data_IF_064754227613
#
_entry.id   IF_064754227613
#
_cell.length_a   1.000
_cell.length_b   1.000
_cell.length_c   1.000
_cell.angle_alpha   90.00
_cell.angle_beta   90.00
_cell.angle_gamma   90.00
#
_symmetry.space_group_name_H-M   'P 1'
#
loop_
_entity.id
_entity.type
_entity.pdbx_description
1 polymer ?
#
# COMPACT_ATOMS: atom_id res chain seq x y z
N UNK A 1 -34.94 -39.95 -64.22
CA UNK A 1 -35.19 -39.13 -63.66
C UNK A 1 -34.19 -39.46 -62.48
N UNK A 2 -33.19 -38.17 -61.56
CA UNK A 2 -32.49 -38.03 -60.76
C UNK A 2 -33.14 -36.68 -59.79
N UNK A 3 -33.58 -37.25 -58.47
CA UNK A 3 -34.28 -36.37 -57.37
C UNK A 3 -33.03 -35.56 -56.90
N UNK A 4 -32.72 -34.48 -56.63
CA UNK A 4 -31.50 -33.95 -55.98
C UNK A 4 -32.56 -34.22 -53.87
N UNK A 5 -31.19 -34.48 -53.50
CA UNK A 5 -31.19 -34.72 -51.77
C UNK A 5 -31.56 -32.81 -51.01
N UNK A 6 -31.85 -32.95 -50.44
CA UNK A 6 -32.49 -31.65 -49.13
C UNK A 6 -31.39 -31.12 -48.63
N UNK A 7 -31.43 -29.90 -48.50
CA UNK A 7 -30.31 -28.54 -48.10
C UNK A 7 -30.56 -28.89 -46.30
N UNK A 8 -29.81 -29.09 -45.43
CA UNK A 8 -30.10 -29.02 -44.14
C UNK A 8 -29.62 -27.42 -44.21
N UNK A 9 -30.54 -27.05 -43.35
CA UNK A 9 -29.71 -25.71 -42.75
C UNK A 9 -29.25 -25.44 -41.63
N UNK A 10 -27.70 -25.48 -41.00
CA UNK A 10 -27.56 -25.73 -40.19
C UNK A 10 -27.77 -24.45 -39.13
N UNK A 11 -28.75 -23.77 -38.40
CA UNK A 11 -28.33 -23.03 -37.57
C UNK A 11 -27.75 -22.86 -36.19
N UNK A 12 -26.65 -21.97 -37.08
CA UNK A 12 -25.47 -21.70 -36.14
C UNK A 12 -25.83 -21.06 -35.02
N UNK A 13 -26.07 -21.19 -33.66
CA UNK A 13 -26.53 -20.33 -32.10
C UNK A 13 -25.70 -20.09 -31.66
N UNK A 14 -25.77 -18.44 -32.19
CA UNK A 14 -24.52 -17.69 -31.53
C UNK A 14 -24.91 -17.40 -30.18
N UNK A 15 -24.27 -18.23 -29.11
CA UNK A 15 -23.79 -17.56 -27.77
C UNK A 15 -23.75 -16.14 -27.51
N UNK A 16 -24.48 -15.60 -27.01
CA UNK A 16 -24.13 -14.26 -26.93
C UNK A 16 -23.70 -14.39 -25.42
N UNK A 17 -22.52 -14.71 -25.09
CA UNK A 17 -22.64 -13.98 -23.57
C UNK A 17 -22.59 -13.49 -22.49
N UNK A 18 -23.46 -13.02 -22.24
CA UNK A 18 -24.50 -11.89 -21.63
C UNK A 18 -23.43 -11.52 -20.39
N UNK A 19 -22.55 -10.26 -20.69
CA UNK A 19 -21.52 -9.74 -19.17
C UNK A 19 -22.42 -9.62 -18.61
N UNK A 20 -22.56 -10.25 -16.96
CA UNK A 20 -23.16 -9.82 -15.94
C UNK A 20 -22.86 -8.41 -15.84
N UNK A 21 -23.97 -7.31 -15.49
CA UNK A 21 -24.61 -6.12 -15.56
C UNK A 21 -23.73 -5.73 -14.11
N UNK A 22 -22.77 -5.11 -13.83
CA UNK A 22 -22.63 -4.14 -12.74
C UNK A 22 -21.24 -4.72 -12.27
N UNK A 23 -19.87 -5.14 -12.66
CA UNK A 23 -19.12 -5.35 -12.53
C UNK A 23 -18.14 -3.71 -12.46
N UNK A 24 -17.75 -2.89 -11.23
CA UNK A 24 -17.30 -1.85 -11.45
C UNK A 24 -15.99 -2.26 -12.03
N UNK A 25 -15.42 -1.41 -12.80
CA UNK A 25 -13.88 -1.91 -13.16
C UNK A 25 -13.04 -1.30 -12.31
N UNK A 26 -11.94 -2.14 -11.47
CA UNK A 26 -11.04 -1.76 -10.43
C UNK A 26 -9.66 -1.11 -10.90
N UNK A 27 -8.88 -0.90 -10.04
CA UNK A 27 -7.61 -0.24 -10.85
C UNK A 27 -6.64 -0.99 -10.25
N UNK A 28 -5.46 -1.57 -11.46
CA UNK A 28 -4.36 -2.42 -11.37
C UNK A 28 -3.22 -1.04 -11.48
N UNK A 29 -2.40 -1.23 -10.55
CA UNK A 29 -1.59 -0.31 -10.37
C UNK A 29 -0.18 -1.07 -9.99
N UNK A 30 0.52 -0.63 -11.34
CA UNK A 30 2.33 -1.66 -10.84
C UNK A 30 3.10 -0.65 -10.82
N UNK A 31 3.69 -0.90 -9.94
CA UNK A 31 5.07 -0.40 -9.81
C UNK A 31 6.33 -0.74 -9.41
N UNK A 32 7.30 -0.68 -10.14
CA UNK A 32 8.48 -1.41 -9.62
C UNK A 32 9.70 -0.49 -8.49
N UNK A 33 10.49 -1.08 -7.82
CA UNK A 33 10.93 -0.21 -6.47
C UNK A 33 12.46 -1.08 -6.65
N UNK A 34 13.63 -0.54 -6.73
CA UNK A 34 14.60 -0.62 -6.30
C UNK A 34 15.47 -0.44 -5.50
N UNK A 35 16.38 -0.56 -4.60
CA UNK A 35 17.04 -0.24 -3.52
C UNK A 35 18.42 -0.88 -3.24
N UNK A 36 19.00 0.38 -3.28
CA UNK A 36 20.68 0.26 -3.04
C UNK A 36 21.46 -0.18 -4.07
N UNK A 37 21.00 -0.37 -5.49
CA UNK A 37 21.33 -0.92 -7.01
C UNK A 37 21.02 -2.98 -6.55
N UNK A 38 20.25 -2.50 -5.77
CA UNK A 38 19.83 -4.57 -5.27
C UNK A 38 19.11 -4.75 -6.71
N UNK A 39 18.20 -5.74 -6.48
CA UNK A 39 17.57 -6.27 -7.73
C UNK A 39 16.17 -5.38 -7.09
N UNK A 40 15.72 -5.38 -8.58
CA UNK A 40 14.38 -4.60 -9.16
C UNK A 40 13.21 -5.36 -8.49
N UNK A 41 12.05 -5.13 -7.55
CA UNK A 41 11.12 -5.78 -7.36
C UNK A 41 10.27 -5.46 -8.18
N UNK A 42 9.08 -6.17 -8.31
CA UNK A 42 7.42 -5.20 -9.09
C UNK A 42 6.27 -5.75 -7.83
N UNK A 43 6.17 -4.66 -7.50
CA UNK A 43 4.46 -4.60 -6.76
C UNK A 43 3.49 -4.79 -7.43
N UNK A 44 2.37 -5.44 -6.91
CA UNK A 44 0.85 -4.59 -7.58
C UNK A 44 0.09 -4.58 -6.70
N UNK A 45 -0.51 -3.08 -6.49
CA UNK A 45 -1.86 -2.99 -5.94
C UNK A 45 -3.34 -2.86 -6.91
N UNK A 46 -3.96 -3.82 -6.02
CA UNK A 46 -5.29 -4.00 -6.86
C UNK A 46 -6.66 -2.78 -5.79
N UNK A 47 -7.15 -2.52 -6.20
CA UNK A 47 -8.17 -1.50 -5.78
C UNK A 47 -9.61 -1.79 -6.36
N UNK A 48 -10.72 -1.82 -5.78
CA UNK A 48 -12.19 -2.14 -6.05
C UNK A 48 -12.91 -1.85 -5.10
N UNK A 49 -13.85 -0.52 -5.03
CA UNK A 49 -14.56 -0.14 -4.20
C UNK A 49 -14.01 0.13 -2.90
N UNK A 50 -14.22 -0.99 -1.97
CA UNK A 50 -13.85 -1.10 -0.63
C UNK A 50 -13.03 -2.09 -0.18
N UNK A 51 -12.14 -2.61 -1.72
CA UNK A 51 -11.49 -4.04 -1.34
C UNK A 51 -9.72 -3.41 -2.15
N UNK A 52 -8.92 -3.71 -1.19
CA UNK A 52 -7.77 -3.55 -1.65
C UNK A 52 -6.63 -5.21 -1.61
N UNK A 53 -5.72 -4.86 -2.23
CA UNK A 53 -4.89 -5.78 -2.30
C UNK A 53 -3.63 -5.57 -2.76
N UNK A 54 -2.56 -5.78 -2.04
CA UNK A 54 -1.03 -5.40 -2.03
C UNK A 54 -0.49 -6.28 -2.15
N UNK A 55 0.24 -7.11 -3.69
CA UNK A 55 1.33 -7.51 -3.49
C UNK A 55 2.68 -6.94 -3.04
N UNK A 56 3.82 -8.03 -1.98
CA UNK A 56 4.99 -7.25 -1.54
C UNK A 56 5.96 -8.81 -1.32
N UNK A 57 7.09 -8.51 -1.17
CA UNK A 57 7.72 -9.17 -0.48
C UNK A 57 8.18 -9.22 0.71
N UNK A 58 7.55 -10.29 1.97
CA UNK A 58 8.33 -9.99 3.29
C UNK A 58 9.55 -9.54 3.66
N UNK A 59 10.18 -9.38 5.08
CA UNK A 59 11.18 -9.51 5.28
C UNK A 59 11.78 -10.22 5.59
N UNK A 60 11.12 -11.73 5.01
CA UNK A 60 12.06 -12.84 5.15
C UNK A 60 11.99 -13.01 4.00
N UNK A 61 11.98 -12.63 2.64
CA UNK A 61 11.95 -12.27 1.49
C UNK A 61 10.89 -13.63 0.55
N UNK A 62 9.79 -14.10 1.52
CA UNK A 62 8.94 -14.74 0.96
C UNK A 62 7.28 -13.93 0.44
N UNK A 63 7.07 -14.26 -0.52
CA UNK A 63 5.76 -13.49 -1.11
C UNK A 63 4.80 -13.54 -0.04
N UNK A 64 4.42 -11.99 -0.28
CA UNK A 64 3.19 -11.54 1.02
C UNK A 64 2.16 -10.95 -0.03
N UNK A 65 0.92 -10.57 0.60
CA UNK A 65 -0.37 -10.06 -0.03
C UNK A 65 -0.70 -9.47 1.32
N UNK A 66 -1.09 -7.78 1.35
CA UNK A 66 -2.13 -7.48 2.69
C UNK A 66 -3.28 -7.46 1.59
N UNK A 67 -4.19 -8.07 2.12
CA UNK A 67 -5.59 -8.09 1.76
C UNK A 67 -6.37 -7.08 2.81
N UNK A 68 -6.91 -6.07 2.24
CA UNK A 68 -7.97 -5.14 3.16
C UNK A 68 -9.33 -4.87 2.85
N UNK A 69 -10.77 -5.44 3.79
CA UNK A 69 -11.77 -5.29 3.52
C UNK A 69 -12.17 -3.84 4.50
N UNK A 70 -12.44 -3.07 3.15
CA UNK A 70 -12.73 -1.55 4.57
C UNK A 70 -14.18 -1.40 4.38
N UNK A 71 -15.09 -2.48 3.85
CA UNK A 71 -16.62 -2.52 4.70
C UNK A 71 -16.58 -3.67 6.22
N UNK A 72 -15.65 -4.40 6.14
CA UNK A 72 -15.76 -5.18 7.73
C UNK A 72 -14.41 -4.80 8.26
N UNK A 73 -13.76 -3.27 7.83
CA UNK A 73 -12.15 -3.40 8.73
C UNK A 73 -11.58 -4.12 9.40
N UNK A 74 -11.23 -5.38 8.26
CA UNK A 74 -10.60 -6.65 8.25
C UNK A 74 -9.08 -6.17 7.61
N UNK A 75 -7.74 -6.17 7.96
CA UNK A 75 -6.40 -6.64 7.39
C UNK A 75 -6.67 -8.54 7.35
N UNK A 76 -6.09 -8.90 6.22
CA UNK A 76 -5.35 -10.37 5.86
C UNK A 76 -3.97 -9.79 5.67
N UNK A 77 -2.88 -10.51 6.06
CA UNK A 77 -1.42 -10.50 5.99
C UNK A 77 -1.50 -12.09 5.53
N UNK A 78 -1.30 -12.11 4.19
CA UNK A 78 -0.88 -13.74 3.59
C UNK A 78 0.57 -13.96 3.17
N UNK A 79 0.72 -15.04 3.84
CA UNK A 79 2.35 -15.70 3.58
C UNK A 79 2.20 -16.72 2.22
N UNK A 80 2.15 -16.62 1.20
CA UNK A 80 2.38 -17.44 0.06
C UNK A 80 3.04 -18.82 0.23
N UNK A 81 4.24 -18.52 0.80
CA UNK A 81 5.58 -19.46 0.88
C UNK A 81 4.99 -20.40 2.04
N UNK A 82 4.52 -20.20 2.97
CA UNK A 82 3.99 -20.89 4.44
C UNK A 82 2.78 -21.24 4.07
N UNK A 83 2.04 -20.87 3.00
CA UNK A 83 0.52 -20.96 3.11
C UNK A 83 -0.25 -21.02 4.33
N UNK A 84 0.15 -19.63 4.88
CA UNK A 84 -0.67 -19.16 6.14
C UNK A 84 -1.17 -17.60 6.05
N UNK A 85 -2.18 -17.19 7.21
CA UNK A 85 -2.30 -15.88 7.22
C UNK A 85 -2.58 -15.83 8.34
N UNK A 86 -2.92 -14.29 8.55
CA UNK A 86 -3.08 -13.36 10.27
C UNK A 86 -4.25 -12.92 9.85
N UNK A 87 -4.95 -12.72 10.31
CA UNK A 87 -6.45 -11.78 10.46
C UNK A 87 -6.09 -10.54 11.73
N UNK A 88 -6.57 -9.16 11.04
CA UNK A 88 -6.27 -8.17 12.04
C UNK A 88 -7.33 -7.46 11.90
N UNK A 89 -8.46 -7.28 13.06
CA UNK A 89 -9.76 -6.74 13.20
C UNK A 89 -9.62 -5.32 13.39
N UNK A 90 -10.41 -4.52 13.60
CA UNK A 90 -10.18 -3.34 14.34
C UNK A 90 -10.49 -3.49 15.69
N UNK A 91 -10.75 -4.12 16.61
CA UNK A 91 -10.86 -4.80 17.75
C UNK A 91 -9.26 -4.85 18.13
N UNK A 92 -8.42 -5.82 17.38
CA UNK A 92 -7.24 -5.96 17.62
C UNK A 92 -6.50 -5.26 17.48
N UNK A 93 -6.76 -4.20 16.48
CA UNK A 93 -5.97 -2.83 16.47
C UNK A 93 -6.27 -2.13 17.42
N UNK A 94 -6.65 -2.10 18.46
CA UNK A 94 -7.40 -0.87 19.14
C UNK A 94 -6.81 -1.71 20.51
N UNK A 95 -6.90 -2.68 20.35
CA UNK A 95 -6.37 -3.42 21.62
C UNK A 95 -4.75 -3.88 21.45
N UNK A 96 -4.38 -3.87 20.47
CA UNK A 96 -2.78 -3.41 20.58
C UNK A 96 -2.36 -2.13 20.55
N UNK A 97 -3.09 -0.95 20.17
CA UNK A 97 -2.53 0.27 20.92
C UNK A 97 -2.95 0.71 22.36
N UNK A 98 -3.82 0.09 23.10
CA UNK A 98 -4.14 0.07 24.41
C UNK A 98 -2.92 -0.54 25.06
N UNK A 99 -2.54 -1.64 24.45
CA UNK A 99 -1.43 -2.48 25.50
C UNK A 99 0.14 -1.62 24.92
N UNK A 100 -0.19 -1.03 23.97
CA UNK A 100 1.25 0.24 23.08
C UNK A 100 1.28 1.18 24.67
N UNK A 101 0.39 1.83 24.52
CA UNK A 101 0.25 3.52 25.22
C UNK A 101 0.41 2.76 27.03
N UNK A 102 -0.16 1.31 27.29
CA UNK A 102 0.23 0.94 28.90
C UNK A 102 1.28 0.47 28.99
N UNK A 103 2.12 0.19 28.24
CA UNK A 103 3.74 -0.01 28.13
C UNK A 103 4.45 0.95 27.93
N UNK A 104 4.11 2.22 27.07
CA UNK A 104 4.95 3.76 27.18
C UNK A 104 4.26 4.10 28.89
N UNK A 105 3.33 4.24 29.47
CA UNK A 105 2.98 4.90 30.23
C UNK A 105 4.03 4.38 31.59
N UNK A 106 3.60 3.02 31.47
CA UNK A 106 4.91 2.49 32.87
C UNK A 106 6.23 2.40 32.36
N UNK A 107 6.54 2.72 30.92
CA UNK A 107 8.06 3.09 30.94
C UNK A 107 8.29 4.90 31.29
N UNK A 108 7.78 5.39 31.27
CA UNK A 108 7.56 7.17 31.68
C UNK A 108 7.41 7.02 33.14
N UNK A 109 7.02 6.14 34.00
CA UNK A 109 6.86 6.26 35.43
C UNK A 109 8.11 5.51 35.75
N UNK A 110 8.69 4.53 35.04
CA UNK A 110 9.90 4.16 35.66
C UNK A 110 11.24 5.19 35.61
N UNK A 111 10.91 5.47 34.27
CA UNK A 111 11.83 7.02 33.48
C UNK A 111 12.01 8.22 35.01
N UNK A 112 10.62 8.58 35.69
CA UNK A 112 10.79 9.30 36.93
C UNK A 112 11.53 8.86 37.57
N UNK A 113 11.82 7.79 38.05
CA UNK A 113 11.97 7.18 38.77
C UNK A 113 13.85 7.20 39.20
N UNK A 114 14.12 6.87 37.85
CA UNK A 114 15.51 6.44 37.48
C UNK A 114 16.79 8.02 37.92
N UNK A 115 18.06 8.12 38.18
CA UNK A 115 18.78 8.56 38.52
C UNK A 115 18.96 9.76 36.85
N UNK A 116 19.47 11.00 37.39
CA UNK A 116 19.14 11.69 36.17
C UNK A 116 20.27 11.15 34.64
N UNK A 117 21.60 10.51 34.94
CA UNK A 117 22.53 10.13 34.04
C UNK A 117 22.02 8.43 33.76
N UNK A 118 21.02 7.97 34.16
CA UNK A 118 20.64 6.51 33.84
C UNK A 118 19.55 7.08 32.61
N UNK A 119 18.43 8.03 33.50
CA UNK A 119 17.45 8.64 32.28
C UNK A 119 18.11 9.15 31.11
N UNK A 120 19.16 10.18 31.13
CA UNK A 120 19.70 10.47 29.81
C UNK A 120 20.06 9.67 29.04
N UNK A 121 20.89 8.52 28.72
CA UNK A 121 20.76 7.35 28.14
C UNK A 121 20.17 6.45 27.84
N UNK A 122 19.09 6.43 28.80
CA UNK A 122 17.93 5.32 28.34
C UNK A 122 16.86 6.37 27.36
N UNK A 123 16.90 8.12 27.08
CA UNK A 123 16.23 9.14 26.76
C UNK A 123 16.75 8.88 24.92
N UNK A 124 18.18 9.20 25.07
CA UNK A 124 19.11 8.94 24.28
C UNK A 124 19.05 7.63 23.56
N UNK A 125 18.80 6.52 23.79
CA UNK A 125 18.83 5.20 23.57
C UNK A 125 16.79 4.83 22.94
N UNK A 126 16.24 5.84 23.89
CA UNK A 126 15.34 6.11 23.25
C UNK A 126 14.84 7.07 21.72
N UNK A 127 15.51 7.70 21.52
CA UNK A 127 15.39 8.67 20.84
C UNK A 127 16.08 7.58 19.41
N UNK A 128 17.01 7.02 19.59
CA UNK A 128 17.68 6.41 18.60
C UNK A 128 16.36 5.34 17.93
N UNK A 129 15.50 4.41 19.09
CA UNK A 129 14.71 3.64 18.85
C UNK A 129 13.16 4.45 18.82
N UNK A 130 12.66 5.62 18.83
CA UNK A 130 11.65 6.23 18.36
C UNK A 130 11.79 7.22 17.57
N UNK A 131 12.75 7.39 16.94
CA UNK A 131 13.25 8.43 16.54
C UNK A 131 12.27 8.19 14.36
N UNK A 132 12.25 7.46 15.01
CA UNK A 132 10.87 7.40 13.87
C UNK A 132 9.53 8.47 14.62
N UNK A 133 10.14 9.55 15.02
CA UNK A 133 8.95 10.78 15.00
C UNK A 133 8.75 10.95 13.56
N UNK A 134 7.51 10.93 13.06
CA UNK A 134 7.55 11.45 11.62
C UNK A 134 8.39 12.64 11.09
N UNK A 135 8.80 11.50 10.44
CA UNK A 135 9.72 12.96 9.43
C UNK A 135 8.81 13.45 8.49
N UNK A 136 8.95 14.85 9.18
CA UNK A 136 8.22 15.90 8.36
C UNK A 136 9.20 16.10 7.04
N UNK A 137 9.06 15.70 6.27
CA UNK A 137 9.79 16.32 4.88
C UNK A 137 8.73 17.38 4.38
N UNK A 138 9.51 18.39 3.95
CA UNK A 138 8.68 19.47 3.39
C UNK A 138 9.24 19.14 1.46
N UNK A 139 8.50 19.39 0.87
CA UNK A 139 8.69 19.91 -0.67
C UNK A 139 8.53 20.48 -1.03
N UNK A 140 9.00 20.58 -2.05
CA UNK A 140 9.18 22.05 -3.37
C UNK A 140 9.47 21.82 -4.58
N UNK A 141 8.45 22.19 -5.51
CA UNK A 141 8.16 22.12 -6.55
C UNK A 141 9.67 22.99 -7.24
N UNK A 142 9.97 22.04 -8.00
CA UNK A 142 11.49 22.46 -8.64
C UNK A 142 11.57 22.46 -10.03
N UNK A 143 10.61 22.22 -10.85
CA UNK A 143 10.37 21.95 -12.24
C UNK A 143 9.98 20.81 -12.74
N UNK A 144 9.72 20.33 -13.70
CA UNK A 144 8.93 18.99 -14.89
C UNK A 144 10.37 18.23 -15.29
N UNK A 145 9.24 17.01 -15.39
CA UNK A 145 10.42 15.97 -15.87
C UNK A 145 9.54 15.14 -16.41
N UNK A 146 10.23 13.31 -17.27
CA UNK A 146 9.17 12.70 -17.88
C UNK A 146 9.66 11.41 -17.64
N UNK A 147 8.36 10.78 -16.58
CA UNK A 147 8.72 9.25 -16.18
C UNK A 147 7.72 8.52 -17.30
N UNK A 148 8.67 7.49 -17.96
CA UNK A 148 8.04 6.74 -18.95
C UNK A 148 6.99 7.25 -20.07
N UNK A 149 5.92 7.21 -19.55
CA UNK A 149 4.47 8.08 -20.45
C UNK A 149 4.57 9.37 -20.52
N UNK A 150 4.62 9.69 -18.63
CA UNK A 150 4.35 10.64 -18.07
C UNK A 150 4.83 11.84 -18.19
N UNK A 151 4.39 13.40 -18.56
CA UNK A 151 5.17 14.58 -17.82
C UNK A 151 4.15 14.63 -16.99
N UNK A 152 5.42 15.31 -15.62
CA UNK A 152 5.20 15.16 -14.21
C UNK A 152 5.95 16.48 -13.64
N UNK A 153 5.09 16.97 -12.33
CA UNK A 153 5.61 18.22 -11.26
C UNK A 153 7.22 16.98 -10.99
N UNK A 154 8.05 18.14 -10.76
CA UNK A 154 9.04 17.79 -10.14
C UNK A 154 9.52 18.14 -8.50
N UNK A 155 9.14 17.66 -7.28
CA UNK A 155 9.49 18.30 -5.95
C UNK A 155 10.42 17.16 -5.73
N UNK A 156 11.31 18.02 -4.71
CA UNK A 156 12.46 17.81 -3.67
C UNK A 156 12.09 17.81 -2.16
N UNK A 157 12.22 17.16 -2.04
CA UNK A 157 11.60 16.94 -0.33
C UNK A 157 13.00 17.04 0.55
N UNK A 158 12.82 17.93 1.61
CA UNK A 158 13.71 18.06 2.74
C UNK A 158 13.90 18.06 3.71
N UNK A 159 14.09 17.07 4.84
CA UNK A 159 14.39 17.13 6.12
C UNK A 159 15.33 17.84 6.72
N UNK A 160 15.35 19.02 7.88
CA UNK A 160 15.98 19.60 8.68
C UNK A 160 17.45 20.60 7.36
N UNK A 161 16.45 20.40 6.67
CA UNK A 161 16.87 21.64 5.42
C UNK A 161 18.24 20.73 4.46
N UNK A 162 18.07 19.30 4.82
CA UNK A 162 19.03 18.17 3.62
C UNK A 162 17.92 17.65 2.85
N UNK A 163 17.95 17.58 1.51
CA UNK A 163 17.48 16.61 0.77
C UNK A 163 17.62 15.49 0.50
N UNK A 164 16.20 14.87 1.15
CA UNK A 164 15.90 13.20 1.17
C UNK A 164 15.27 12.47 0.55
N UNK A 165 14.09 13.01 -0.27
CA UNK A 165 13.44 12.69 -1.55
C UNK A 165 13.16 13.51 -2.63
N UNK A 166 13.00 12.73 -3.52
CA UNK A 166 12.50 13.54 -4.67
C UNK A 166 10.90 12.69 -5.27
N UNK A 167 10.45 13.37 -5.65
CA UNK A 167 8.73 13.40 -6.17
C UNK A 167 8.36 13.65 -8.05
N UNK A 168 8.11 12.33 -8.20
CA UNK A 168 7.95 13.02 -9.62
C UNK A 168 6.13 13.15 -9.69
N UNK A 169 5.15 13.95 -9.93
CA UNK A 169 3.81 13.56 -9.63
C UNK A 169 2.84 14.18 -10.75
N UNK A 170 2.06 13.02 -10.89
CA UNK A 170 1.07 13.54 -11.92
C UNK A 170 -0.33 14.02 -11.50
N UNK A 171 -1.28 14.64 -12.01
CA UNK A 171 -2.93 14.87 -11.73
C UNK A 171 -3.56 13.26 -11.88
N UNK A 172 -4.11 12.75 -10.75
CA UNK A 172 -4.87 11.55 -10.16
C UNK A 172 -5.60 11.07 -11.99
N UNK A 173 -6.12 11.92 -12.40
CA UNK A 173 -7.12 12.08 -13.88
C UNK A 173 -6.12 11.50 -15.14
N UNK A 174 -5.11 11.86 -15.16
CA UNK A 174 -3.67 11.44 -16.21
C UNK A 174 -3.58 9.75 -16.14
N UNK A 175 -3.89 9.49 -15.01
CA UNK A 175 -3.63 8.27 -14.61
C UNK A 175 -5.24 7.11 -14.72
N UNK A 176 -5.99 7.95 -15.01
CA UNK A 176 -7.73 7.80 -14.95
C UNK A 176 -7.86 7.33 -13.64
N UNK A 177 -8.02 7.72 -12.64
CA UNK A 177 -8.02 7.71 -11.13
C UNK A 177 -9.72 8.59 -11.28
N UNK A 178 -9.95 8.06 -10.57
CA UNK A 178 -11.37 9.02 -9.86
C UNK A 178 -11.22 8.92 -8.16
N UNK A 179 -12.11 10.19 -7.55
CA UNK A 179 -12.39 10.24 -6.48
C UNK A 179 -12.45 8.98 -5.17
N UNK A 180 -13.72 8.09 -5.98
CA UNK A 180 -13.91 6.94 -5.44
C UNK A 180 -12.73 6.14 -4.51
N UNK A 181 -11.86 5.49 -5.75
CA UNK A 181 -10.27 5.13 -5.61
C UNK A 181 -9.55 4.85 -4.53
N UNK A 182 -9.95 6.05 -4.13
CA UNK A 182 -9.07 6.82 -3.17
C UNK A 182 -9.59 6.72 -1.74
N UNK A 183 -10.79 6.36 -1.39
CA UNK A 183 -11.79 5.67 -0.58
C UNK A 183 -11.25 4.70 0.52
N UNK A 184 -10.99 3.57 -0.11
CA UNK A 184 -10.05 2.69 0.45
C UNK A 184 -9.16 2.45 1.08
N UNK A 185 -8.20 3.28 0.42
CA UNK A 185 -6.77 3.87 1.22
C UNK A 185 -7.08 4.58 2.13
N UNK A 186 -8.23 5.75 2.34
CA UNK A 186 -8.44 6.19 3.43
C UNK A 186 -8.77 5.60 4.57
N UNK A 187 -9.93 4.44 3.95
CA UNK A 187 -10.26 3.53 4.96
C UNK A 187 -9.45 2.74 5.54
N UNK A 188 -8.53 2.04 5.06
CA UNK A 188 -6.78 1.75 5.62
C UNK A 188 -5.99 2.79 6.44
N UNK A 189 -5.28 3.43 5.71
CA UNK A 189 -4.88 4.96 6.49
C UNK A 189 -5.56 4.62 8.02
N UNK A 190 -6.53 5.07 8.46
CA UNK A 190 -7.73 4.94 9.40
C UNK A 190 -7.71 4.08 10.01
N UNK A 191 -6.99 3.15 9.40
CA UNK A 191 -7.62 1.48 10.44
C UNK A 191 -6.03 1.50 11.06
N UNK A 192 -4.88 1.14 10.41
CA UNK A 192 -3.59 1.78 10.81
C UNK A 192 -3.61 2.98 11.81
N UNK A 193 -3.70 3.98 11.98
CA UNK A 193 -3.70 5.53 12.45
C UNK A 193 -3.44 5.08 14.04
N UNK A 194 -4.17 4.58 14.47
CA UNK A 194 -3.83 4.02 15.86
C UNK A 194 -2.77 3.35 16.36
N UNK A 195 -2.15 2.60 15.62
CA UNK A 195 -0.78 1.77 15.76
C UNK A 195 0.15 2.63 15.18
N UNK A 196 -0.01 3.08 14.24
CA UNK A 196 1.34 3.70 13.71
C UNK A 196 1.15 5.48 13.11
N UNK A 197 0.69 5.80 14.44
CA UNK A 197 0.17 7.59 14.12
C UNK A 197 1.08 8.65 13.30
N UNK A 198 2.30 7.95 12.92
CA UNK A 198 3.57 8.83 12.09
C UNK A 198 3.02 8.17 10.98
N UNK A 199 3.22 6.43 10.34
CA UNK A 199 3.41 5.99 9.76
C UNK A 199 2.05 5.93 8.74
N UNK A 200 1.31 6.03 9.26
CA UNK A 200 0.02 5.59 8.15
C UNK A 200 -0.49 6.25 6.98
N UNK A 201 0.01 7.56 7.29
CA UNK A 201 -0.20 8.46 6.38
C UNK A 201 0.97 7.66 4.60
N UNK A 202 1.85 7.50 4.99
CA UNK A 202 3.27 7.23 4.40
C UNK A 202 3.06 5.81 3.90
N UNK A 203 2.13 5.20 4.03
CA UNK A 203 2.47 3.50 3.39
C UNK A 203 1.58 3.49 2.75
N UNK A 204 0.28 4.50 2.61
CA UNK A 204 -0.86 3.85 1.39
C UNK A 204 -1.42 5.18 0.78
N UNK A 205 -0.17 6.34 0.80
CA UNK A 205 -0.67 7.24 0.42
C UNK A 205 -1.05 7.26 -1.48
N UNK A 206 -2.05 6.94 -1.68
CA UNK A 206 -3.01 7.28 -3.24
C UNK A 206 -3.56 8.56 -2.82
N UNK A 207 -3.36 10.26 -2.98
CA UNK A 207 -4.24 11.08 -3.17
C UNK A 207 -4.57 11.93 -2.37
N UNK A 208 -3.60 12.25 -1.24
CA UNK A 208 -3.73 12.37 -0.16
C UNK A 208 -2.33 13.49 0.28
N UNK A 209 -1.45 14.45 -0.58
CA UNK A 209 -0.74 15.20 -0.75
C UNK A 209 -0.74 16.41 0.00
N UNK A 210 -2.11 17.24 0.32
CA UNK A 210 -2.54 18.39 0.17
C UNK A 210 -0.86 19.24 1.52
N UNK A 211 -0.94 17.95 2.54
CA UNK A 211 -0.72 18.30 3.33
C UNK A 211 0.76 18.27 3.97
N UNK A 212 0.96 17.49 2.57
CA UNK A 212 3.09 17.26 2.63
C UNK A 212 3.58 18.38 1.64
N UNK A 213 3.12 19.42 1.02
CA UNK A 213 3.42 20.45 0.36
C UNK A 213 4.01 19.90 -0.86
N UNK A 214 3.06 18.62 -1.90
CA UNK A 214 2.86 18.44 -3.10
C UNK A 214 1.72 18.10 -3.74
N UNK A 215 1.35 18.21 -4.88
CA UNK A 215 -0.02 17.63 -5.13
C UNK A 215 0.21 16.85 -6.33
N UNK A 216 -0.82 16.04 -6.32
CA UNK A 216 -1.22 14.71 -7.50
C UNK A 216 -0.31 13.07 -7.25
N UNK A 217 -0.41 12.47 -8.26
CA UNK A 217 -0.06 10.79 -7.58
C UNK A 217 1.19 10.87 -8.48
N UNK A 218 2.38 10.47 -7.24
CA UNK A 218 3.69 10.20 -7.66
C UNK A 218 3.95 9.17 -8.62
N UNK A 219 4.41 9.19 -9.68
CA UNK A 219 4.59 8.62 -10.64
C UNK A 219 6.06 7.61 -10.48
N UNK A 220 6.81 8.49 -10.06
CA UNK A 220 8.34 8.23 -9.60
C UNK A 220 8.80 8.88 -8.11
N UNK A 221 9.21 7.97 -7.01
CA UNK A 221 9.15 8.81 -5.53
C UNK A 221 10.90 7.95 -5.91
N UNK A 222 11.87 8.69 -4.99
CA UNK A 222 12.99 8.55 -4.92
C UNK A 222 13.53 8.94 -3.22
N UNK A 223 13.85 8.08 -2.60
CA UNK A 223 14.19 8.09 -1.05
C UNK A 223 15.41 7.70 -0.76
N UNK A 224 15.94 8.41 0.34
CA UNK A 224 17.79 8.89 0.38
C UNK A 224 17.85 8.46 1.94
N UNK A 225 18.30 7.49 2.09
CA UNK A 225 18.42 7.12 3.80
C UNK A 225 19.76 7.12 4.26
N UNK A 226 20.89 7.87 3.96
CA UNK A 226 22.24 7.74 4.68
C UNK A 226 22.79 7.10 3.12
N UNK A 227 23.21 6.42 2.99
CA UNK A 227 23.72 6.34 1.33
C UNK A 227 23.20 5.31 0.84
N UNK A 228 21.69 4.56 1.10
CA UNK A 228 21.04 4.10 0.58
C UNK A 228 19.88 4.73 -0.32
N UNK A 229 19.89 4.34 -1.18
CA UNK A 229 18.83 5.26 -2.21
C UNK A 229 17.35 3.98 -2.43
N UNK A 230 16.40 4.41 -2.07
CA UNK A 230 14.79 3.57 -2.98
C UNK A 230 14.53 4.35 -4.27
N UNK A 231 14.34 3.60 -5.17
CA UNK A 231 13.85 4.05 -6.28
C UNK A 231 12.24 3.51 -6.41
N UNK A 232 11.33 3.98 -6.55
CA UNK A 232 9.71 3.35 -7.19
C UNK A 232 9.60 4.12 -8.25
N UNK A 233 9.03 3.97 -9.13
CA UNK A 233 8.44 3.68 -10.70
C UNK A 233 6.76 2.87 -10.86
N UNK A 234 6.76 4.51 -10.74
CA UNK A 234 5.10 3.57 -11.51
C UNK A 234 5.21 3.21 -12.93
N UNK A 235 4.74 1.85 -13.14
CA UNK A 235 4.87 1.18 -14.54
C UNK A 235 4.16 1.03 -15.41
N UNK A 236 2.28 0.71 -14.59
CA UNK A 236 1.29 0.83 -15.61
C UNK A 236 0.05 0.79 -14.84
N UNK A 237 -0.98 2.13 -14.90
CA UNK A 237 -2.12 2.14 -14.13
C UNK A 237 -3.14 1.37 -15.39
N UNK A 238 -3.86 0.60 -15.04
CA UNK A 238 -4.94 0.06 -16.01
C UNK A 238 -6.86 -0.20 -15.04
N UNK A 239 -7.48 0.20 -15.85
CA UNK A 239 -9.07 -0.32 -15.24
C UNK A 239 -9.43 -1.58 -15.76
N UNK A 240 -9.95 -2.58 -14.67
CA UNK A 240 -10.13 -3.86 -15.46
C UNK A 240 -10.67 -4.82 -14.12
N UNK A 241 -11.52 -5.72 -14.71
CA UNK A 241 -12.69 -6.54 -13.56
C UNK A 241 -11.68 -6.86 -12.96
N UNK A 242 -11.92 -7.12 -11.54
CA UNK A 242 -11.49 -8.65 -10.96
C UNK A 242 -12.48 -9.32 -10.50
N UNK A 243 -11.81 -11.08 -10.41
CA UNK A 243 -12.80 -11.64 -9.65
C UNK A 243 -12.57 -11.47 -8.12
N UNK A 244 -13.61 -12.13 -7.85
CA UNK A 244 -14.11 -11.47 -6.24
C UNK A 244 -13.26 -12.34 -5.58
N UNK A 245 -12.64 -13.62 -5.74
CA UNK A 245 -11.53 -14.43 -5.51
C UNK A 245 -9.59 -13.30 -5.07
N UNK A 246 -9.69 -12.64 -5.91
CA UNK A 246 -8.74 -11.32 -6.17
C UNK A 246 -8.04 -11.00 -4.88
N UNK A 247 -9.61 -10.84 -4.39
CA UNK A 247 -9.95 -10.04 -2.46
C UNK A 247 -9.67 -10.88 -0.87
N UNK A 248 -9.92 -12.21 -1.69
CA UNK A 248 -10.05 -13.05 -0.92
C UNK A 248 -8.66 -14.24 -0.30
N UNK A 249 -8.85 -14.65 0.71
CA UNK A 249 -7.46 -15.69 1.07
C UNK A 249 -7.60 -16.97 0.05
N UNK A 250 -6.57 -17.39 -0.77
CA UNK A 250 -6.47 -18.43 -1.37
C UNK A 250 -7.04 -19.57 -0.50
N UNK A 251 -7.50 -20.50 -1.29
CA UNK A 251 -8.02 -21.62 -0.59
C UNK A 251 -6.87 -22.76 -0.10
N UNK A 252 -6.70 -23.17 0.90
CA UNK A 252 -6.11 -23.97 1.88
C UNK A 252 -4.90 -23.28 2.47
N UNK A 253 -5.08 -22.31 2.70
CA UNK A 253 -4.49 -21.32 3.67
C UNK A 253 -4.79 -21.40 4.88
N UNK A 254 -3.73 -21.20 6.21
CA UNK A 254 -3.92 -21.53 7.33
C UNK A 254 -4.27 -20.46 8.59
N UNK A 255 -5.27 -20.19 8.94
CA UNK A 255 -5.20 -18.78 9.49
C UNK A 255 -3.77 -18.85 10.72
N UNK A 256 -3.51 -18.03 10.91
CA UNK A 256 -2.25 -18.18 12.42
C UNK A 256 -2.63 -17.17 13.33
N UNK A 257 -2.45 -17.08 14.36
CA UNK A 257 -2.97 -16.04 15.75
C UNK A 257 -2.22 -14.66 15.19
N UNK A 258 -2.81 -13.82 15.36
CA UNK A 258 -1.89 -12.22 15.53
C UNK A 258 -0.61 -12.50 16.53
N UNK A 259 0.34 -12.15 16.00
CA UNK A 259 1.47 -12.11 17.20
C UNK A 259 2.03 -13.98 17.37
N UNK A 260 1.83 -14.56 16.66
CA UNK A 260 2.69 -16.23 16.64
C UNK A 260 3.87 -15.81 15.94
N UNK A 261 4.80 -15.91 16.16
CA UNK A 261 6.16 -15.76 16.04
C UNK A 261 6.32 -16.24 14.13
N UNK A 262 6.60 -15.49 13.40
CA UNK A 262 6.98 -16.07 11.57
C UNK A 262 8.11 -16.70 11.76
#
# INVERSE_FOLDING_TARGET
>A
MRVPPPFAWLVAAVCVAASPPGASAGVLIVEKTTTGGGPTQTHQVMIEKDSMRVEHDTPSGDKGTVLFDGTKQVTRLVNHDKKTYTEMTKADVDAMSQRMEGVMAQMQEHMKHMPPEQRARMEEKMKGRMAAAPVKITYRKVGSDTVGAWTCDRYDGYQDGQKVAELCTVDPTVLGFVPEDFEVSKKLGEFFRRLMPQNADNVFRLGNAEDQGFSGVPVKRVFTVGQRQTVTELTRVTREPFPASTFAVPEGFQRQALGARQ
#
